data_IF_703460384733
#
_entry.id   IF_703460384733
#
_cell.length_a   1.000
_cell.length_b   1.000
_cell.length_c   1.000
_cell.angle_alpha   90.00
_cell.angle_beta   90.00
_cell.angle_gamma   90.00
#
_symmetry.space_group_name_H-M   'P 1'
#
loop_
_entity.id
_entity.type
_entity.pdbx_description
1 polymer ?
#
# COMPACT_ATOMS: atom_id res chain seq x y z
N UNK A 1 -0.78 16.79 -7.69
CA UNK A 1 0.42 16.95 -6.61
C UNK A 1 1.73 16.82 -6.52
N UNK A 2 2.06 15.54 -7.10
CA UNK A 2 3.75 15.57 -6.75
C UNK A 2 4.43 16.36 -7.90
N UNK A 3 4.22 17.02 -9.14
CA UNK A 3 4.94 18.04 -9.59
C UNK A 3 4.55 19.53 -9.40
N UNK A 4 3.67 19.77 -8.59
CA UNK A 4 3.13 20.86 -7.87
C UNK A 4 4.33 21.20 -6.96
N UNK A 5 4.90 20.69 -5.93
CA UNK A 5 5.63 20.15 -4.83
C UNK A 5 7.38 19.98 -5.55
N UNK A 6 7.32 19.76 -6.54
CA UNK A 6 8.52 19.36 -7.65
C UNK A 6 8.73 20.81 -8.29
N UNK A 7 8.12 21.56 -8.41
CA UNK A 7 8.12 22.94 -8.92
C UNK A 7 7.90 24.29 -8.11
N UNK A 8 7.45 23.91 -6.66
CA UNK A 8 7.41 25.33 -6.06
C UNK A 8 8.77 25.62 -5.28
N UNK A 9 9.04 26.86 -5.68
CA UNK A 9 9.91 27.74 -5.65
C UNK A 9 10.46 27.93 -4.27
N UNK A 10 9.59 28.12 -3.08
CA UNK A 10 10.05 28.31 -1.72
C UNK A 10 10.69 27.06 -1.15
N UNK A 11 9.88 25.71 -1.64
CA UNK A 11 10.04 24.07 -1.31
C UNK A 11 11.81 24.44 -1.77
N UNK A 12 12.61 24.82 -2.86
CA UNK A 12 13.77 24.16 -3.74
C UNK A 12 14.54 26.15 -2.65
N UNK A 13 14.42 27.00 -2.47
CA UNK A 13 14.50 28.24 -2.22
C UNK A 13 15.03 27.69 -0.49
N UNK A 14 13.94 26.96 0.37
CA UNK A 14 14.68 26.97 1.29
C UNK A 14 15.36 25.82 1.29
N UNK A 15 15.99 24.95 0.30
CA UNK A 15 16.99 23.70 0.53
C UNK A 15 18.00 24.09 -0.01
N UNK A 16 18.01 25.30 -0.86
CA UNK A 16 19.20 26.27 -1.22
C UNK A 16 20.18 26.82 -0.04
N UNK A 17 19.02 27.33 1.03
CA UNK A 17 19.76 28.14 2.20
C UNK A 17 20.07 27.39 2.94
N UNK A 18 19.71 26.12 3.49
CA UNK A 18 19.84 24.97 4.03
C UNK A 18 20.93 24.69 3.48
N UNK A 19 21.59 24.26 2.70
CA UNK A 19 22.81 23.93 1.56
C UNK A 19 24.32 25.02 2.12
N UNK A 20 23.88 26.40 1.91
CA UNK A 20 24.90 27.47 2.27
C UNK A 20 25.09 27.95 3.49
N UNK A 21 24.15 27.74 4.26
CA UNK A 21 23.66 27.77 5.58
C UNK A 21 24.38 27.37 6.66
N UNK A 22 23.85 25.62 6.20
CA UNK A 22 24.37 24.84 7.60
C UNK A 22 25.09 23.60 7.02
N UNK A 23 25.55 24.13 5.52
CA UNK A 23 26.70 23.77 5.19
C UNK A 23 26.68 22.17 4.70
N UNK A 24 25.28 21.69 4.92
CA UNK A 24 25.30 20.19 4.47
C UNK A 24 24.91 19.82 3.40
N UNK A 25 25.27 19.00 2.76
CA UNK A 25 24.87 18.09 1.85
C UNK A 25 23.75 18.21 1.24
N UNK A 26 22.57 18.06 0.06
CA UNK A 26 22.21 17.91 -0.65
C UNK A 26 21.04 16.85 -0.07
N UNK A 27 21.13 15.89 0.39
CA UNK A 27 20.07 14.86 0.95
C UNK A 27 19.95 15.23 2.19
N UNK A 28 20.51 15.67 3.04
CA UNK A 28 20.73 16.46 4.89
C UNK A 28 19.90 17.74 4.39
N UNK A 29 20.15 18.70 3.41
CA UNK A 29 19.25 20.04 3.61
C UNK A 29 17.94 19.42 2.70
N UNK A 30 17.75 18.83 1.73
CA UNK A 30 16.28 17.78 1.47
C UNK A 30 15.13 17.27 2.74
N UNK A 31 15.82 16.67 3.53
CA UNK A 31 15.45 15.92 4.96
C UNK A 31 15.02 17.26 5.27
N UNK A 32 16.14 17.57 6.08
CA UNK A 32 15.72 18.82 6.84
C UNK A 32 14.50 19.77 6.75
N UNK A 33 14.43 20.14 5.67
CA UNK A 33 13.67 21.51 4.80
C UNK A 33 11.85 20.70 4.61
N UNK A 34 11.73 19.18 4.03
CA UNK A 34 10.66 18.78 4.50
C UNK A 34 10.25 18.49 5.46
N UNK A 35 11.23 17.99 6.48
CA UNK A 35 10.72 17.50 7.78
C UNK A 35 9.76 18.46 8.93
N UNK A 36 10.68 20.02 8.45
CA UNK A 36 9.45 21.01 8.85
C UNK A 36 8.19 21.06 8.29
N UNK A 37 8.34 21.06 7.04
CA UNK A 37 6.45 21.18 6.32
C UNK A 37 6.15 20.13 6.78
N UNK A 38 6.63 18.75 6.72
CA UNK A 38 5.56 17.83 6.55
C UNK A 38 5.16 18.12 8.23
N UNK A 39 6.21 18.57 9.68
CA UNK A 39 5.38 18.66 10.80
C UNK A 39 4.48 20.22 10.84
N UNK A 40 4.44 21.12 10.16
CA UNK A 40 3.53 21.94 9.68
C UNK A 40 2.44 21.50 9.58
N UNK A 41 2.44 20.68 8.63
CA UNK A 41 1.14 20.16 8.14
C UNK A 41 0.18 19.07 9.09
N UNK A 42 1.15 18.26 9.54
CA UNK A 42 0.75 17.36 10.86
C UNK A 42 -0.15 18.12 12.00
N UNK A 43 0.88 19.58 12.19
CA UNK A 43 -0.02 20.25 13.48
C UNK A 43 -1.11 20.59 13.15
N UNK A 44 -1.79 20.71 11.74
CA UNK A 44 -3.12 21.13 11.37
C UNK A 44 -4.01 20.42 11.50
N UNK A 45 -4.32 19.80 12.74
CA UNK A 45 -5.24 18.58 13.21
C UNK A 45 -6.89 18.73 12.62
N UNK A 46 -7.17 19.74 12.39
CA UNK A 46 -8.51 20.32 12.07
C UNK A 46 -8.69 20.09 10.25
N UNK A 47 -7.75 19.89 9.65
CA UNK A 47 -7.38 20.06 8.31
C UNK A 47 -6.98 18.98 7.68
N UNK A 48 -7.52 17.88 6.92
CA UNK A 48 -7.61 16.76 6.46
C UNK A 48 -6.94 17.27 5.54
N UNK A 49 -7.45 18.02 4.53
CA UNK A 49 -6.16 18.43 3.26
C UNK A 49 -4.82 18.46 3.60
N UNK A 50 -4.28 19.43 4.65
CA UNK A 50 -3.13 19.83 4.75
C UNK A 50 -2.76 18.33 5.35
N UNK A 51 -3.12 17.18 6.03
CA UNK A 51 -2.78 16.29 6.60
C UNK A 51 -2.27 15.49 5.11
N UNK A 52 -3.23 15.57 4.10
CA UNK A 52 -2.99 14.71 3.15
C UNK A 52 -1.69 14.94 2.36
N UNK A 53 -1.60 16.30 2.20
CA UNK A 53 -0.23 17.47 1.89
C UNK A 53 1.20 16.72 2.61
N UNK A 54 1.24 16.39 4.00
CA UNK A 54 2.04 15.93 4.48
C UNK A 54 2.39 14.46 3.93
N UNK A 55 1.84 13.49 3.44
CA UNK A 55 1.79 12.28 2.98
C UNK A 55 2.54 12.78 1.63
N UNK A 56 2.05 13.21 0.76
CA UNK A 56 2.07 13.92 -0.39
C UNK A 56 3.93 14.46 -0.58
N UNK A 57 3.90 15.22 0.60
CA UNK A 57 5.21 15.55 0.44
C UNK A 57 6.26 14.92 0.73
N UNK A 58 6.24 13.82 2.04
CA UNK A 58 6.90 12.62 2.36
C UNK A 58 7.11 11.58 1.16
N UNK A 59 5.86 11.62 0.14
CA UNK A 59 6.47 10.58 -0.98
C UNK A 59 7.55 11.14 -1.94
N UNK A 60 7.25 12.52 -2.57
CA UNK A 60 7.49 13.05 -2.88
C UNK A 60 9.70 12.94 -2.68
N UNK A 61 9.63 13.26 -1.09
CA UNK A 61 10.98 13.59 -0.35
C UNK A 61 11.49 12.06 -0.46
N UNK A 62 10.95 11.51 0.03
CA UNK A 62 11.72 9.75 -0.67
C UNK A 62 12.28 9.39 -2.25
N UNK A 63 11.40 9.78 -2.58
CA UNK A 63 11.85 9.50 -4.19
C UNK A 63 12.97 10.30 -4.51
N UNK A 64 13.03 11.52 -3.81
CA UNK A 64 13.86 12.51 -4.62
C UNK A 64 15.63 11.99 -3.93
N UNK A 65 15.18 11.77 -2.41
CA UNK A 65 16.32 11.03 -2.03
C UNK A 65 16.96 9.88 -2.65
N UNK A 66 15.87 8.85 -3.05
CA UNK A 66 16.36 7.92 -3.45
C UNK A 66 17.47 8.20 -4.60
N UNK A 67 17.11 9.04 -5.70
CA UNK A 67 17.88 9.46 -6.72
C UNK A 67 19.04 10.26 -5.84
N UNK A 68 19.12 10.76 -5.18
CA UNK A 68 20.35 11.40 -4.65
C UNK A 68 21.78 10.69 -4.16
N UNK A 69 20.49 9.59 -3.73
CA UNK A 69 21.66 8.43 -3.14
C UNK A 69 21.96 7.50 -3.63
N UNK A 70 21.66 7.72 -5.20
CA UNK A 70 21.83 6.35 -6.56
C UNK A 70 20.96 4.98 -6.02
N UNK A 71 19.86 4.94 -4.88
CA UNK A 71 19.53 3.86 -4.55
C UNK A 71 17.89 4.09 -5.34
N UNK A 72 18.31 2.39 -6.13
CA UNK A 72 16.66 2.14 -6.64
C UNK A 72 15.40 1.74 -5.64
N UNK A 73 14.58 2.69 -5.68
CA UNK A 73 13.03 2.28 -4.89
C UNK A 73 12.60 1.47 -6.01
N UNK A 74 12.22 0.25 -5.45
CA UNK A 74 11.27 -0.93 -6.34
C UNK A 74 10.01 -0.40 -6.82
N UNK A 75 9.76 -0.38 -7.92
CA UNK A 75 8.83 0.23 -8.60
C UNK A 75 7.47 -1.36 -8.74
N UNK A 76 6.17 -0.48 -7.89
CA UNK A 76 5.53 -1.89 -8.11
C UNK A 76 4.88 -2.04 -10.02
N UNK A 77 4.74 -1.04 -10.38
CA UNK A 77 4.50 -1.30 -12.18
C UNK A 77 5.01 -1.55 -13.19
N UNK A 78 6.35 -2.53 -12.23
CA UNK A 78 7.62 -2.75 -13.10
C UNK A 78 7.68 -4.44 -12.80
N UNK A 79 6.57 -5.07 -11.93
CA UNK A 79 6.66 -6.29 -11.09
C UNK A 79 5.90 -6.69 -12.66
N UNK A 80 6.35 -8.19 -13.36
CA UNK A 80 5.86 -8.64 -14.27
C UNK A 80 5.83 -10.14 -14.41
N UNK A 81 6.18 -10.78 -12.83
CA UNK A 81 5.58 -11.98 -12.24
C UNK A 81 4.76 -12.42 -10.93
N UNK A 82 4.30 -12.99 -11.09
CA UNK A 82 3.82 -13.82 -9.84
C UNK A 82 4.24 -13.59 -8.02
N UNK A 83 3.75 -12.64 -7.75
CA UNK A 83 4.57 -12.07 -6.34
C UNK A 83 3.77 -11.66 -5.25
N UNK A 84 4.00 -12.02 -3.55
CA UNK A 84 3.55 -11.59 -2.74
C UNK A 84 4.72 -10.37 -2.30
N UNK A 85 4.45 -9.24 -2.48
CA UNK A 85 4.81 -8.23 -1.76
C UNK A 85 5.37 -7.96 -0.09
N UNK A 86 6.06 -7.90 0.41
CA UNK A 86 6.43 -7.73 2.09
C UNK A 86 7.00 -6.31 1.96
N UNK A 87 6.42 -5.51 2.77
CA UNK A 87 6.75 -3.76 3.04
C UNK A 87 6.68 -3.66 4.34
N UNK A 88 7.72 -2.31 4.74
CA UNK A 88 7.39 -1.91 5.92
C UNK A 88 5.91 -1.16 6.21
N UNK A 89 5.44 -0.14 5.14
CA UNK A 89 3.97 0.31 4.72
C UNK A 89 3.75 0.33 3.63
N UNK A 90 2.67 0.60 2.91
CA UNK A 90 2.21 0.30 1.35
C UNK A 90 1.58 1.73 1.41
N UNK A 91 2.03 2.98 0.82
CA UNK A 91 1.22 3.99 0.58
C UNK A 91 -0.26 4.22 -0.48
N UNK A 92 -0.76 4.54 -1.11
CA UNK A 92 -1.66 4.60 -1.69
C UNK A 92 -1.44 5.17 -3.09
N UNK A 93 -0.08 5.66 -3.35
CA UNK A 93 0.28 5.50 -5.02
C UNK A 93 1.26 4.66 -5.34
N UNK A 94 1.49 3.60 -4.08
CA UNK A 94 2.03 2.27 -4.35
C UNK A 94 0.60 1.34 -4.37
N UNK A 95 -0.59 1.31 -3.92
CA UNK A 95 -1.26 0.23 -4.05
C UNK A 95 -2.16 1.16 -5.44
N UNK A 96 -2.10 2.27 -6.01
CA UNK A 96 -2.47 2.33 -6.85
C UNK A 96 -1.92 1.77 -8.15
N UNK A 97 -0.56 1.58 -8.37
CA UNK A 97 0.34 1.06 -8.78
C UNK A 97 0.66 -0.85 -9.38
N UNK A 98 -0.20 -1.42 -8.12
CA UNK A 98 0.14 -2.81 -8.22
C UNK A 98 -1.12 -3.33 -9.06
N UNK A 99 -0.31 -4.23 -10.19
CA UNK A 99 -1.10 -5.15 -11.27
C UNK A 99 -1.33 -6.47 -10.29
N UNK A 100 -2.98 -6.97 -10.24
CA UNK A 100 -3.66 -7.93 -9.71
C UNK A 100 -3.30 -9.08 -10.57
N UNK A 101 -2.62 -8.75 -11.40
CA UNK A 101 -2.33 -10.11 -12.62
C UNK A 101 -0.86 -10.76 -11.86
N UNK A 102 -0.14 -9.73 -11.82
CA UNK A 102 1.07 -10.10 -11.22
C UNK A 102 1.41 -10.07 -9.80
N UNK A 103 0.87 -9.53 -8.71
CA UNK A 103 0.15 -9.26 -7.55
C UNK A 103 -0.22 -10.25 -6.90
N UNK A 104 -0.26 -11.49 -6.05
CA UNK A 104 -1.20 -12.36 -4.81
C UNK A 104 -1.56 -11.59 -3.96
N UNK A 105 -1.21 -10.93 -3.57
CA UNK A 105 -1.20 -10.13 -2.22
C UNK A 105 -0.04 -9.32 -1.62
N UNK A 106 -0.24 -9.02 -0.52
CA UNK A 106 0.81 -8.44 0.36
C UNK A 106 0.85 -8.35 2.07
N UNK A 107 1.82 -8.44 2.34
CA UNK A 107 1.82 -8.11 3.82
C UNK A 107 2.44 -6.74 4.44
N UNK A 108 2.08 -6.07 5.30
CA UNK A 108 2.53 -4.93 6.04
C UNK A 108 3.21 -5.22 7.56
N UNK A 109 4.27 -4.65 7.92
CA UNK A 109 4.99 -4.47 9.17
C UNK A 109 3.70 -4.31 10.41
N UNK A 110 3.52 -2.57 9.71
CA UNK A 110 2.57 -1.45 10.30
C UNK A 110 1.36 -1.54 9.89
N UNK A 111 0.19 -1.36 10.50
CA UNK A 111 -1.27 -1.41 10.47
C UNK A 111 -1.22 0.54 9.94
N UNK A 112 -1.48 0.69 8.24
CA UNK A 112 -1.14 1.87 7.95
C UNK A 112 -2.38 2.58 9.01
N UNK A 113 -1.66 3.91 9.13
CA UNK A 113 -2.42 5.33 9.99
C UNK A 113 -3.71 5.14 9.75
N UNK A 114 -4.39 5.21 8.24
CA UNK A 114 -5.58 4.90 7.67
C UNK A 114 -5.72 3.71 6.72
N UNK A 115 -6.79 3.23 7.41
CA UNK A 115 -7.47 1.61 6.74
C UNK A 115 -7.00 1.77 4.79
N UNK A 116 -6.31 2.20 4.65
CA UNK A 116 -5.96 2.15 3.63
C UNK A 116 -5.08 0.87 2.65
N UNK A 117 -4.16 0.27 3.14
CA UNK A 117 -3.72 -1.03 2.67
C UNK A 117 -5.23 -2.26 2.67
N UNK A 118 -6.03 -1.29 3.84
CA UNK A 118 -6.89 -2.82 4.31
C UNK A 118 -8.23 -2.05 3.02
N UNK A 119 -8.59 -1.06 2.65
CA UNK A 119 -9.72 -0.40 2.02
C UNK A 119 -8.66 -1.41 0.21
N UNK A 120 -7.48 -1.04 0.16
CA UNK A 120 -6.86 -1.44 -0.96
C UNK A 120 -7.09 -3.38 -1.81
N UNK A 121 -6.56 -3.79 -0.68
CA UNK A 121 -7.12 -5.37 -0.26
C UNK A 121 -8.33 -5.73 -1.02
N UNK A 122 -9.14 -4.90 -0.47
CA UNK A 122 -10.45 -5.40 -0.42
C UNK A 122 -11.07 -4.65 -2.34
N UNK A 123 -10.64 -3.40 -2.56
CA UNK A 123 -10.63 -3.02 -3.93
C UNK A 123 -9.75 -3.99 -4.81
N UNK A 124 -8.56 -4.33 -4.55
CA UNK A 124 -8.31 -5.47 -5.52
C UNK A 124 -8.19 -6.63 -5.21
N UNK A 125 -8.78 -7.29 -4.72
CA UNK A 125 -9.88 -8.74 -4.21
C UNK A 125 -8.81 -9.60 -3.87
N UNK A 126 -7.22 -9.46 -3.28
CA UNK A 126 -6.20 -9.80 -3.15
C UNK A 126 -6.41 -9.68 -1.62
N UNK A 127 -5.32 -10.90 -1.37
CA UNK A 127 -4.86 -11.45 0.52
C UNK A 127 -4.00 -10.37 0.91
N UNK A 128 -4.15 -9.93 2.11
CA UNK A 128 -3.60 -9.27 2.54
C UNK A 128 -3.44 -9.45 4.06
N UNK A 129 -2.38 -9.21 4.77
CA UNK A 129 -2.27 -9.09 6.41
C UNK A 129 -1.37 -8.23 6.36
N UNK A 130 -2.10 -7.02 7.34
CA UNK A 130 -1.40 -5.81 7.92
C UNK A 130 -0.79 -5.92 9.10
N UNK A 131 0.12 -5.00 9.92
CA UNK A 131 0.00 -5.37 11.03
C UNK A 131 1.12 -6.58 11.41
N UNK A 132 1.78 -7.27 10.72
CA UNK A 132 2.71 -8.32 10.83
C UNK A 132 4.12 -8.36 11.94
N UNK A 133 4.32 -6.63 12.07
CA UNK A 133 5.72 -6.20 12.94
C UNK A 133 6.68 -6.61 12.08
N UNK A 134 7.12 -7.54 11.57
CA UNK A 134 8.65 -7.98 11.85
C UNK A 134 8.57 -8.17 10.15
N UNK A 135 7.83 -8.58 9.58
CA UNK A 135 7.69 -9.87 8.27
C UNK A 135 8.80 -8.94 7.16
N UNK A 136 9.17 -7.61 7.55
CA UNK A 136 10.25 -6.92 6.29
C UNK A 136 11.66 -7.55 6.68
N UNK A 137 11.76 -7.95 8.05
CA UNK A 137 13.06 -8.73 8.66
C UNK A 137 12.80 -10.47 8.80
N UNK A 138 12.09 -10.74 8.42
CA UNK A 138 11.80 -12.40 8.44
C UNK A 138 12.07 -13.03 7.60
N UNK A 139 11.12 -12.48 6.23
CA UNK A 139 10.78 -12.58 4.78
C UNK A 139 11.99 -11.85 4.07
N UNK A 140 12.86 -13.00 3.29
CA UNK A 140 13.51 -11.90 2.05
C UNK A 140 13.27 -12.53 0.59
N UNK A 141 13.63 -11.47 0.09
CA UNK A 141 13.44 -11.54 -1.13
C UNK A 141 13.53 -12.66 -2.27
N UNK A 142 12.58 -13.55 -3.05
CA UNK A 142 13.08 -14.71 -3.53
C UNK A 142 12.12 -15.84 -2.78
N UNK A 143 11.79 -15.69 -1.56
CA UNK A 143 11.06 -16.58 -0.81
C UNK A 143 9.73 -17.26 -1.17
N UNK A 144 9.34 -18.59 -0.87
CA UNK A 144 8.43 -18.87 -1.19
C UNK A 144 7.32 -18.41 0.20
N UNK A 145 6.21 -17.90 0.06
CA UNK A 145 5.58 -17.43 1.45
C UNK A 145 4.02 -17.82 0.87
N UNK A 146 3.33 -18.09 1.59
CA UNK A 146 1.89 -18.52 1.80
C UNK A 146 0.99 -17.22 2.32
N UNK A 147 0.36 -16.19 1.92
CA UNK A 147 -0.42 -15.65 2.49
C UNK A 147 -2.29 -15.79 3.02
N UNK A 148 -2.67 -15.96 3.79
CA UNK A 148 -3.76 -16.34 4.38
C UNK A 148 -4.91 -14.75 4.50
N UNK A 149 -5.37 -14.23 4.15
CA UNK A 149 -5.97 -12.75 4.41
C UNK A 149 -7.07 -13.26 5.38
N UNK A 150 -7.65 -14.29 5.36
CA UNK A 150 -8.96 -14.71 6.16
C UNK A 150 -8.38 -14.83 7.71
N UNK A 151 -7.16 -15.73 7.57
CA UNK A 151 -6.96 -15.85 8.87
C UNK A 151 -5.78 -14.74 9.73
N UNK A 152 -5.50 -14.04 8.54
CA UNK A 152 -4.08 -12.70 8.93
C UNK A 152 -2.96 -13.26 8.73
N UNK A 153 -2.69 -14.68 7.90
CA UNK A 153 -1.47 -15.64 8.32
C UNK A 153 -0.57 -15.50 7.07
N UNK A 154 0.42 -15.58 7.93
CA UNK A 154 1.93 -15.43 6.74
C UNK A 154 2.84 -16.68 7.13
N UNK A 155 3.04 -17.62 6.16
CA UNK A 155 3.40 -18.84 6.23
C UNK A 155 4.64 -18.76 5.61
N UNK A 156 6.04 -18.74 6.42
CA UNK A 156 6.99 -18.63 5.68
C UNK A 156 7.74 -20.52 5.37
N UNK A 157 8.27 -20.81 3.94
CA UNK A 157 8.95 -21.63 3.63
C UNK A 157 8.36 -22.82 3.78
N UNK A 158 7.01 -22.66 3.51
CA UNK A 158 5.61 -23.44 3.64
C UNK A 158 6.26 -25.30 2.76
N UNK A 159 5.67 -25.95 3.45
CA UNK A 159 5.92 -27.48 3.36
C UNK A 159 4.77 -27.67 1.93
N UNK A 160 5.17 -29.16 1.28
CA UNK A 160 4.57 -29.53 -0.11
C UNK A 160 3.22 -29.39 0.70
N UNK A 161 2.73 -30.19 1.44
CA UNK A 161 1.58 -30.22 2.10
C UNK A 161 0.32 -28.87 1.98
N UNK A 162 1.65 -28.06 3.16
CA UNK A 162 0.34 -26.71 3.19
C UNK A 162 0.55 -26.07 2.26
N UNK A 163 1.12 -26.15 0.53
CA UNK A 163 1.48 -25.57 -0.49
C UNK A 163 -0.04 -26.11 -1.19
N UNK A 164 -0.18 -27.48 -1.09
CA UNK A 164 -1.21 -28.16 -1.63
C UNK A 164 -2.93 -27.27 -1.11
N UNK A 165 -2.57 -28.09 0.44
CA UNK A 165 -3.83 -27.51 1.21
C UNK A 165 -4.38 -25.99 0.72
N UNK A 166 -3.33 -25.26 1.08
CA UNK A 166 -3.82 -23.61 0.74
C UNK A 166 -4.06 -23.51 -0.95
N UNK A 167 -3.60 -24.54 -1.52
CA UNK A 167 -3.95 -23.98 -3.27
C UNK A 167 -5.49 -24.66 -3.53
N UNK A 168 -5.86 -25.86 -2.95
CA UNK A 168 -7.03 -26.05 -2.67
C UNK A 168 -7.83 -25.05 -1.97
N UNK A 169 -7.40 -24.69 -0.81
CA UNK A 169 -8.78 -23.16 -0.49
C UNK A 169 -8.82 -22.36 -0.95
N UNK A 170 -7.60 -22.14 -2.40
CA UNK A 170 -8.04 -20.94 -2.81
C UNK A 170 -8.40 -20.76 -4.08
N UNK A 171 -8.63 -22.82 -4.95
CA UNK A 171 -9.59 -22.92 -5.58
C UNK A 171 -11.15 -22.68 -5.39
N UNK A 172 -11.44 -23.49 -3.84
CA UNK A 172 -12.53 -23.56 -3.50
C UNK A 172 -13.11 -22.20 -2.74
N UNK A 173 -12.41 -20.87 -2.61
CA UNK A 173 -12.70 -19.78 -3.08
C UNK A 173 -13.10 -19.31 -3.59
N UNK A 174 -12.37 -19.13 -5.19
CA UNK A 174 -12.59 -18.95 -6.46
C UNK A 174 -13.72 -19.47 -6.91
N UNK A 175 -14.52 -20.86 -6.53
CA UNK A 175 -15.40 -21.06 -6.77
C UNK A 175 -16.50 -20.51 -6.29
N UNK A 176 -16.51 -20.51 -4.93
CA UNK A 176 -17.90 -19.48 -4.33
C UNK A 176 -17.61 -18.16 -4.86
N UNK A 177 -16.58 -17.58 -4.93
CA UNK A 177 -16.52 -16.09 -5.64
C UNK A 177 -17.02 -16.25 -6.63
N UNK A 178 -17.17 -17.31 -7.41
CA UNK A 178 -17.70 -17.26 -8.70
C UNK A 178 -19.00 -17.29 -9.02
N UNK A 179 -20.08 -18.41 -8.09
CA UNK A 179 -21.31 -18.19 -7.38
C UNK A 179 -21.81 -17.26 -6.86
N UNK A 180 -21.37 -15.91 -5.98
CA UNK A 180 -21.80 -14.88 -5.49
C UNK A 180 -21.35 -14.06 -6.80
N UNK A 181 -20.73 -14.06 -8.13
CA UNK A 181 -20.94 -12.93 -8.85
C UNK A 181 -21.63 -13.28 -9.62
N UNK A 182 -22.52 -14.94 -9.87
CA UNK A 182 -23.86 -15.21 -10.20
C UNK A 182 -25.23 -14.26 -9.89
N UNK A 183 -25.46 -14.18 -8.59
CA UNK A 183 -26.26 -13.41 -7.79
C UNK A 183 -25.96 -11.43 -8.35
N UNK A 184 -25.15 -11.37 -8.82
CA UNK A 184 -25.04 -9.33 -8.94
C UNK A 184 -26.28 -9.37 -9.70
N UNK A 185 -26.98 -10.00 -10.57
CA UNK A 185 -28.24 -9.69 -11.36
C UNK A 185 -29.35 -10.42 -11.04
N UNK A 186 -29.49 -11.13 -10.01
CA UNK A 186 -30.44 -11.54 -9.32
C UNK A 186 -31.75 -11.04 -9.13
N UNK A 187 -32.80 -11.21 -8.98
CA UNK A 187 -33.98 -10.32 -8.09
C UNK A 187 -33.97 -10.48 -6.77
N UNK A 188 -33.56 -9.16 -6.52
CA UNK A 188 -33.75 -9.33 -4.87
C UNK A 188 -34.91 -9.24 -3.76
N UNK A 189 -35.40 -10.86 -3.63
CA UNK A 189 -37.00 -11.05 -3.64
C UNK A 189 -36.67 -11.87 -2.51
N UNK A 190 -37.65 -12.07 -1.20
CA UNK A 190 -37.22 -12.92 0.12
C UNK A 190 -38.23 -13.85 -0.46
N UNK A 191 -38.03 -14.75 0.66
CA UNK A 191 -39.30 -16.28 0.45
C UNK A 191 -40.44 -15.99 0.24
N UNK A 192 -40.79 -15.26 1.20
CA UNK A 192 -42.37 -14.73 1.02
C UNK A 192 -43.11 -14.08 -0.76
N UNK A 193 -41.97 -13.93 -1.02
CA UNK A 193 -42.26 -12.64 -2.57
C UNK A 193 -42.23 -11.21 -2.48
N UNK A 194 -41.59 -10.70 -1.25
CA UNK A 194 -41.49 -9.52 -1.25
C UNK A 194 -40.44 -8.86 -1.43
N UNK A 195 -40.25 -8.11 -3.24
CA UNK A 195 -38.74 -7.44 -3.54
C UNK A 195 -38.27 -6.21 -2.08
N UNK A 196 -37.25 -6.82 -1.91
CA UNK A 196 -35.94 -5.86 -1.42
C UNK A 196 -35.34 -5.30 -2.24
N UNK A 197 -35.05 -4.12 -1.03
CA UNK A 197 -33.80 -3.01 -2.30
C UNK A 197 -32.82 -3.45 -1.47
N UNK A 198 -31.38 -3.44 -2.26
CA UNK A 198 -30.21 -4.11 -1.44
C UNK A 198 -29.52 -2.85 -2.40
N UNK A 199 -28.77 -1.74 -1.63
CA UNK A 199 -28.04 -0.64 -2.05
C UNK A 199 -26.81 -0.98 -0.83
N UNK A 200 -25.57 0.04 -1.69
CA UNK A 200 -24.23 -0.80 -1.42
C UNK A 200 -24.14 0.88 -0.91
N UNK A 201 -23.20 1.44 0.05
CA UNK A 201 -23.20 2.91 0.52
C UNK A 201 -21.34 3.03 -0.11
N UNK A 202 -21.27 4.12 -1.15
CA UNK A 202 -19.94 3.98 -2.19
C UNK A 202 -19.36 4.98 -1.21
#
# INVERSE_FOLDING_TARGET
AHLTILSDPELFGQIDNEIKDSKVNAETALKNVTDKFIAMFEAMKDNAYMQERAGDVRDVTKRVLAHLLGVTIPNPALIDEEVIIVAHDLTPSDTAQLDRNDVKGFSTDIVGRTSHSAIMSRTLEIPAVVGSGSATEDIKEGEELILDGIQGEAILDPSKEEITEYSQKAKDFAAQKAEWKKLKNAASVSADGKKVIIGANI
#
